data_IF_234353240589
#
_entry.id   IF_234353240589
#
_cell.length_a   1.000
_cell.length_b   1.000
_cell.length_c   1.000
_cell.angle_alpha   90.00
_cell.angle_beta   90.00
_cell.angle_gamma   90.00
#
_symmetry.space_group_name_H-M   'P 1'
#
loop_
_entity.id
_entity.type
_entity.pdbx_description
1 polymer ?
#
# COMPACT_ATOMS: atom_id res chain seq x y z
N UNK A 1 0.74 -17.70 11.90
CA UNK A 1 1.98 -16.51 12.28
C UNK A 1 1.26 -15.22 12.21
N UNK A 2 1.89 -14.35 12.40
CA UNK A 2 1.67 -12.92 12.19
C UNK A 2 1.67 -12.14 11.22
N UNK A 3 0.96 -11.53 10.71
CA UNK A 3 0.19 -11.11 9.78
C UNK A 3 0.63 -8.72 9.66
N UNK A 4 0.84 -8.96 8.31
CA UNK A 4 1.08 -7.09 7.84
C UNK A 4 -0.33 -7.22 7.19
N UNK A 5 -1.37 -6.45 7.20
CA UNK A 5 -2.34 -5.75 6.78
C UNK A 5 -1.94 -4.60 6.11
N UNK A 6 -2.31 -4.28 5.19
CA UNK A 6 -1.67 -3.26 4.07
C UNK A 6 -2.98 -2.48 3.63
N UNK A 7 -2.87 -1.46 3.85
CA UNK A 7 -4.07 -0.40 3.70
C UNK A 7 -3.29 0.80 2.07
N UNK A 8 -3.87 0.39 1.31
CA UNK A 8 -3.15 1.65 0.14
C UNK A 8 -4.30 2.54 -0.43
N UNK A 9 -4.91 3.06 0.37
CA UNK A 9 -5.46 4.23 -0.58
C UNK A 9 -5.43 5.82 -0.29
N UNK A 10 -5.83 6.77 0.34
CA UNK A 10 -5.19 8.15 0.18
C UNK A 10 -3.93 8.38 0.88
N UNK A 11 -3.75 7.64 2.55
CA UNK A 11 -2.52 7.01 2.89
C UNK A 11 -2.43 5.57 2.67
N UNK A 12 -1.33 5.74 2.97
CA UNK A 12 -0.52 3.84 2.61
C UNK A 12 -0.55 3.51 4.22
N UNK A 13 -1.01 2.43 4.69
CA UNK A 13 -0.48 2.05 6.15
C UNK A 13 -0.47 0.80 6.41
N UNK A 14 0.12 0.46 7.03
CA UNK A 14 1.08 -1.00 7.54
C UNK A 14 0.70 -1.51 8.95
N UNK A 15 -0.46 -1.99 9.23
CA UNK A 15 -0.58 -2.67 10.70
C UNK A 15 -0.29 -4.12 10.78
N UNK A 16 0.55 -4.25 11.98
CA UNK A 16 1.07 -5.45 12.84
C UNK A 16 0.42 -6.14 13.56
N UNK A 17 -0.43 -7.26 13.13
CA UNK A 17 -1.10 -8.22 13.89
C UNK A 17 -0.46 -9.74 14.37
N UNK A 18 -0.12 -9.71 15.74
CA UNK A 18 0.52 -10.98 16.07
C UNK A 18 -0.41 -12.23 15.58
N UNK A 19 -0.08 -13.43 16.46
CA UNK A 19 -0.41 -15.20 16.04
C UNK A 19 -1.76 -14.55 16.62
N UNK A 20 -1.88 -14.26 17.62
CA UNK A 20 -3.28 -14.31 18.87
C UNK A 20 -3.96 -13.00 18.11
N UNK A 21 -4.36 -12.46 16.87
CA UNK A 21 -5.13 -11.34 16.62
C UNK A 21 -5.11 -10.06 17.45
N UNK A 22 -3.50 -9.56 18.06
CA UNK A 22 -3.46 -8.59 19.03
C UNK A 22 -2.38 -7.30 17.81
N UNK A 23 -3.13 -6.72 18.37
CA UNK A 23 -2.54 -5.59 17.57
C UNK A 23 -1.53 -5.12 17.69
N UNK A 24 -0.43 -4.61 17.36
CA UNK A 24 1.59 -4.92 17.76
C UNK A 24 1.69 -3.21 17.51
N UNK A 25 1.28 -2.49 16.46
CA UNK A 25 1.36 -1.72 15.60
C UNK A 25 1.64 -1.10 14.10
N UNK A 26 1.48 0.13 14.03
CA UNK A 26 1.61 0.69 12.65
C UNK A 26 2.35 1.52 11.99
N UNK A 27 2.51 1.62 10.32
CA UNK A 27 3.31 2.99 10.11
C UNK A 27 2.42 3.51 9.13
N UNK A 28 2.38 4.65 8.89
CA UNK A 28 1.19 5.64 8.26
C UNK A 28 2.40 6.37 7.76
N UNK A 29 1.96 6.67 6.49
CA UNK A 29 2.58 7.49 5.52
C UNK A 29 1.64 8.31 4.36
N UNK A 30 2.04 9.04 3.67
CA UNK A 30 1.47 9.71 2.21
C UNK A 30 0.68 8.61 0.99
N UNK A 31 0.03 8.16 0.81
CA UNK A 31 -0.33 6.96 -0.02
C UNK A 31 -0.71 8.16 -1.40
N UNK A 32 -0.66 6.78 -2.63
CA UNK A 32 -0.51 7.04 -4.05
C UNK A 32 -1.81 8.25 -4.41
N UNK A 33 -3.13 8.00 -3.30
CA UNK A 33 -3.86 9.40 -3.56
C UNK A 33 -3.26 10.67 -3.58
N UNK A 34 -2.85 10.78 -2.06
CA UNK A 34 -1.69 12.31 -2.04
C UNK A 34 -0.90 12.26 -2.92
N UNK A 35 -0.29 11.39 -3.37
CA UNK A 35 1.18 12.06 -4.24
C UNK A 35 0.25 12.35 -5.63
N UNK A 36 -0.51 12.05 -6.18
CA UNK A 36 -0.78 12.13 -7.11
C UNK A 36 -1.53 13.22 -7.43
N UNK A 37 -1.92 13.77 -6.08
CA UNK A 37 -2.85 15.48 -5.94
C UNK A 37 -1.82 16.07 -5.87
N UNK A 38 -1.06 15.65 -5.12
CA UNK A 38 0.40 16.81 -5.11
C UNK A 38 1.52 17.53 -5.95
N UNK A 39 1.58 15.99 -6.63
CA UNK A 39 2.00 16.09 -8.39
C UNK A 39 1.02 17.00 -9.51
N UNK A 40 0.09 17.05 -9.46
CA UNK A 40 -1.02 17.44 -10.16
C UNK A 40 -1.18 18.76 -9.93
N UNK A 41 -1.21 19.21 -8.09
CA UNK A 41 -1.58 20.56 -7.66
C UNK A 41 0.02 21.36 -8.11
N UNK A 42 1.22 20.45 -8.16
CA UNK A 42 2.14 21.08 -8.22
C UNK A 42 2.92 21.76 -9.63
N UNK A 43 2.32 20.90 -10.89
CA UNK A 43 2.35 20.80 -12.19
C UNK A 43 1.38 21.10 -12.93
N UNK A 44 1.29 22.09 -13.61
CA UNK A 44 0.03 23.01 -13.66
C UNK A 44 -0.37 22.06 -15.25
N UNK A 45 0.62 21.64 -15.92
CA UNK A 45 1.06 20.58 -17.17
C UNK A 45 0.16 19.38 -17.27
N UNK A 46 0.02 18.72 -15.93
CA UNK A 46 -0.39 17.11 -15.88
C UNK A 46 -1.11 17.35 -15.03
N UNK A 47 -2.95 17.62 -15.32
CA UNK A 47 -3.58 18.02 -14.71
C UNK A 47 -4.64 16.16 -14.36
N UNK A 48 -4.13 15.45 -15.40
CA UNK A 48 -4.94 14.10 -15.04
C UNK A 48 -4.32 12.89 -15.03
N UNK A 49 -3.13 12.53 -14.24
CA UNK A 49 -2.20 11.16 -15.00
C UNK A 49 -2.37 10.08 -14.12
N UNK A 50 -3.27 9.26 -15.47
CA UNK A 50 -3.94 8.51 -14.98
C UNK A 50 -3.55 6.98 -14.29
N UNK A 51 -3.60 6.40 -13.01
CA UNK A 51 -3.42 5.37 -12.32
C UNK A 51 -3.17 3.92 -13.00
N UNK A 52 -1.91 3.61 -14.08
CA UNK A 52 -1.86 2.86 -15.00
C UNK A 52 0.01 3.04 -15.13
N UNK A 53 0.03 1.47 -14.49
CA UNK A 53 1.42 0.83 -14.61
C UNK A 53 1.90 0.74 -16.39
N UNK A 54 2.94 1.57 -16.11
CA UNK A 54 3.96 1.82 -17.18
C UNK A 54 4.88 0.96 -18.05
N UNK A 55 5.23 0.38 -19.01
CA UNK A 55 5.87 -0.77 -19.92
C UNK A 55 7.35 -0.14 -19.22
N UNK A 56 7.97 0.44 -18.69
CA UNK A 56 8.92 0.71 -18.14
C UNK A 56 9.43 1.44 -16.54
N UNK A 57 10.13 0.76 -16.11
CA UNK A 57 10.52 2.15 -14.82
C UNK A 57 11.13 3.10 -14.93
N UNK A 58 11.98 3.48 -16.43
CA UNK A 58 12.55 4.47 -16.72
C UNK A 58 12.04 5.49 -17.57
N UNK A 59 11.33 6.47 -17.19
CA UNK A 59 10.32 6.93 -18.37
C UNK A 59 10.94 8.04 -18.83
N UNK A 60 10.60 8.31 -20.23
CA UNK A 60 10.92 9.06 -21.30
C UNK A 60 10.38 10.02 -21.92
N UNK A 61 9.59 10.60 -20.96
CA UNK A 61 8.49 11.68 -21.09
C UNK A 61 8.09 11.75 -19.67
N UNK A 62 7.40 13.14 -19.78
CA UNK A 62 7.36 13.36 -18.29
C UNK A 62 6.06 12.57 -17.91
N UNK A 63 4.61 11.85 -18.35
CA UNK A 63 3.86 11.22 -18.45
C UNK A 63 4.10 10.03 -17.71
N UNK A 64 4.97 9.17 -18.61
CA UNK A 64 5.45 8.14 -17.89
C UNK A 64 6.34 8.36 -17.09
N UNK A 65 7.49 8.86 -16.88
CA UNK A 65 8.09 9.04 -15.52
C UNK A 65 7.05 9.27 -13.95
N UNK A 66 6.21 10.34 -14.59
CA UNK A 66 5.39 10.37 -13.12
C UNK A 66 4.63 8.95 -13.17
N UNK A 67 4.02 8.33 -14.01
CA UNK A 67 3.17 7.24 -14.03
C UNK A 67 4.29 6.02 -13.25
N UNK A 68 5.44 6.04 -13.57
CA UNK A 68 6.42 5.07 -13.37
C UNK A 68 6.99 5.36 -11.45
N UNK A 69 6.93 6.98 -11.20
CA UNK A 69 6.74 7.15 -9.73
C UNK A 69 5.66 6.68 -8.96
N UNK A 70 4.41 6.94 -9.56
CA UNK A 70 2.98 6.59 -8.82
C UNK A 70 3.16 5.11 -9.00
N UNK A 71 3.78 4.39 -9.19
CA UNK A 71 3.37 2.89 -9.32
C UNK A 71 4.85 1.89 -8.86
N UNK A 72 5.96 2.39 -9.47
CA UNK A 72 6.96 1.60 -9.17
C UNK A 72 7.13 1.57 -7.63
N UNK A 73 7.33 3.51 -7.65
CA UNK A 73 7.96 3.88 -6.15
C UNK A 73 7.08 2.95 -5.10
N UNK A 74 5.82 3.15 -5.53
CA UNK A 74 5.11 2.15 -4.07
C UNK A 74 5.01 0.94 -4.25
N UNK A 75 5.06 0.22 -4.81
CA UNK A 75 5.62 -1.14 -5.00
C UNK A 75 6.89 -1.35 -4.19
N UNK A 76 7.85 -0.19 -4.72
CA UNK A 76 9.35 -0.70 -4.00
C UNK A 76 9.16 -0.53 -2.45
N UNK A 77 8.28 0.92 -2.20
CA UNK A 77 7.98 1.44 -0.70
C UNK A 77 7.31 -0.04 -0.04
N UNK A 78 6.70 -0.58 -0.10
CA UNK A 78 5.76 -1.48 0.20
C UNK A 78 6.72 -2.72 0.47
N UNK A 79 7.11 -3.04 -0.36
CA UNK A 79 8.12 -4.18 -0.22
C UNK A 79 9.42 -3.68 0.83
N UNK A 80 9.62 -2.61 0.40
CA UNK A 80 11.12 -2.40 1.51
C UNK A 80 10.64 -1.98 3.43
N UNK A 81 9.65 -1.60 2.99
CA UNK A 81 8.56 -1.71 4.61
C UNK A 81 8.32 -3.10 5.31
N UNK A 82 7.68 -4.11 4.07
CA UNK A 82 7.36 -5.52 4.42
C UNK A 82 8.75 -5.92 5.15
N UNK A 83 9.79 -5.79 4.90
CA UNK A 83 11.60 -6.27 5.21
C UNK A 83 11.76 -5.30 6.15
N UNK A 84 11.27 -4.18 6.41
CA UNK A 84 11.78 -3.71 7.54
C UNK A 84 10.87 -4.13 9.05
N UNK A 85 9.58 -3.98 8.90
CA UNK A 85 8.63 -4.79 9.78
C UNK A 85 9.00 -6.16 10.00
N UNK A 86 9.17 -6.97 9.01
CA UNK A 86 9.33 -8.55 9.43
C UNK A 86 10.79 -8.53 10.42
N UNK A 87 11.95 -7.57 9.58
CA UNK A 87 13.48 -7.54 10.31
C UNK A 87 13.25 -7.25 11.95
N UNK A 88 12.61 -5.99 12.03
CA UNK A 88 12.01 -5.45 13.39
C UNK A 88 11.31 -6.78 14.36
N UNK A 89 10.63 -7.12 13.54
CA UNK A 89 9.91 -7.95 14.31
C UNK A 89 10.37 -9.55 14.66
N UNK A 90 11.30 -9.57 13.67
CA UNK A 90 12.14 -11.01 13.36
C UNK A 90 11.09 -12.27 13.45
N UNK A 91 10.20 -11.85 12.56
CA UNK A 91 9.33 -13.03 12.11
C UNK A 91 8.94 -13.00 10.41
N UNK A 92 8.48 -14.04 9.97
CA UNK A 92 7.84 -13.70 8.26
C UNK A 92 6.58 -13.46 8.89
N UNK A 93 5.86 -12.49 7.99
CA UNK A 93 4.17 -12.12 8.19
C UNK A 93 3.58 -12.71 6.69
N UNK A 94 2.13 -13.35 7.66
CA UNK A 94 1.43 -13.63 6.41
C UNK A 94 0.89 -11.65 5.60
N UNK A 95 1.15 -11.51 4.42
CA UNK A 95 0.86 -10.53 3.47
C UNK A 95 -0.44 -10.08 3.33
N UNK A 96 -1.15 -9.13 3.38
CA UNK A 96 -2.76 -9.12 3.17
C UNK A 96 -2.52 -7.52 2.83
N UNK A 97 -3.23 -6.73 1.68
CA UNK A 97 -3.56 -6.25 1.16
C UNK A 97 -4.85 -5.34 0.44
N UNK A 98 -5.16 -4.03 0.94
CA UNK A 98 -6.60 -3.82 0.63
C UNK A 98 -6.47 -2.57 0.51
N UNK A 99 -7.39 -1.65 -0.20
CA UNK A 99 -7.70 -0.21 -0.43
C UNK A 99 -7.82 -0.52 -1.73
N UNK A 100 -7.97 1.32 -2.09
CA UNK A 100 -8.63 1.40 -3.88
C UNK A 100 -6.96 0.95 -4.67
N UNK A 101 -6.34 1.20 -4.28
CA UNK A 101 -4.51 1.02 -5.38
C UNK A 101 -4.02 -0.41 -5.29
N UNK A 102 -4.33 -1.13 -4.15
CA UNK A 102 -4.03 -2.11 -3.49
C UNK A 102 -3.92 -3.29 -4.75
N UNK A 103 -4.85 -3.43 -5.71
CA UNK A 103 -5.08 -4.44 -7.25
C UNK A 103 -3.94 -3.70 -7.74
N UNK A 104 -3.59 -2.88 -7.73
CA UNK A 104 -2.86 -2.19 -9.04
C UNK A 104 -1.14 -2.37 -8.37
N UNK A 105 -1.17 -2.09 -7.64
CA UNK A 105 0.40 -2.33 -6.60
C UNK A 105 0.34 -3.36 -6.43
N UNK A 106 -0.28 -4.63 -5.84
CA UNK A 106 0.45 -6.02 -5.13
C UNK A 106 1.19 -6.32 -6.06
N UNK A 107 0.30 -6.64 -6.88
CA UNK A 107 1.41 -7.73 -8.13
C UNK A 107 2.37 -7.21 -8.64
N UNK A 108 3.09 -5.71 -8.36
CA UNK A 108 4.26 -5.05 -8.86
C UNK A 108 5.19 -5.79 -7.64
N UNK A 109 4.57 -5.88 -6.86
CA UNK A 109 5.86 -5.99 -5.56
C UNK A 109 5.98 -7.42 -5.31
N UNK A 110 7.63 -7.73 -5.25
CA UNK A 110 8.79 -8.80 -5.04
C UNK A 110 7.97 -9.82 -3.99
N UNK A 111 6.97 -8.99 -2.93
CA UNK A 111 6.56 -10.35 -1.98
C UNK A 111 5.40 -10.68 -2.51
N UNK A 112 5.08 -11.56 -2.36
CA UNK A 112 3.68 -12.44 -2.58
C UNK A 112 2.55 -11.84 -1.15
N UNK A 113 1.68 -10.72 -1.84
CA UNK A 113 1.01 -10.36 -1.00
C UNK A 113 -0.73 -10.94 -1.26
N UNK A 114 -1.63 -11.25 -0.72
CA UNK A 114 -2.72 -11.34 -0.61
C UNK A 114 -4.16 -10.35 -1.21
N UNK A 115 -4.21 -10.06 -1.85
CA UNK A 115 -5.28 -9.22 -2.43
C UNK A 115 -6.92 -9.76 -1.53
N UNK A 116 -7.47 -8.68 -0.15
CA UNK A 116 -8.77 -8.63 0.08
C UNK A 116 -9.55 -7.28 0.22
N UNK A 117 -10.11 -7.04 -0.52
CA UNK A 117 -10.91 -6.00 -0.40
C UNK A 117 -11.58 -5.59 0.38
N UNK A 118 -11.95 -6.49 1.30
CA UNK A 118 -13.02 -6.31 2.33
C UNK A 118 -12.55 -6.49 3.89
N UNK A 119 -11.09 -6.29 3.84
CA UNK A 119 -10.57 -6.28 5.36
C UNK A 119 -11.14 -5.49 5.94
N UNK A 120 -10.86 -3.89 5.48
CA UNK A 120 -11.31 -2.69 6.60
C UNK A 120 -13.00 -3.42 7.13
N UNK A 121 -13.84 -3.87 6.02
CA UNK A 121 -15.24 -4.38 6.28
C UNK A 121 -15.34 -5.30 7.60
N UNK A 122 -14.52 -6.31 7.62
CA UNK A 122 -14.12 -7.51 8.34
C UNK A 122 -13.32 -6.80 10.04
N UNK A 123 -12.72 -5.83 9.38
CA UNK A 123 -12.28 -5.24 10.96
C UNK A 123 -12.95 -4.22 11.55
N UNK A 124 -14.46 -4.09 10.43
CA UNK A 124 -14.99 -2.74 11.38
C UNK A 124 -15.85 -4.05 11.76
N UNK A 125 -16.78 -5.17 11.48
CA UNK A 125 -17.44 -5.93 11.83
C UNK A 125 -16.87 -6.38 13.31
N UNK A 126 -15.67 -6.66 13.64
CA UNK A 126 -14.93 -7.16 14.42
C UNK A 126 -14.80 -6.36 15.83
N UNK A 127 -14.53 -5.13 15.38
CA UNK A 127 -14.60 -4.20 16.52
C UNK A 127 -16.18 -3.34 16.59
N UNK A 128 -17.08 -3.64 16.36
CA UNK A 128 -18.71 -3.68 16.40
C UNK A 128 -18.78 -4.60 17.60
N UNK A 129 -18.76 -5.87 17.44
CA UNK A 129 -18.75 -7.19 17.96
C UNK A 129 -18.10 -7.33 19.63
N UNK A 130 -16.66 -6.68 19.33
CA UNK A 130 -16.21 -7.03 20.75
C UNK A 130 -15.80 -5.38 21.43
N UNK A 131 -17.32 -4.94 21.39
CA UNK A 131 -17.87 -3.32 22.04
C UNK A 131 -19.14 -3.65 21.74
N UNK A 132 -20.29 -4.25 21.84
CA UNK A 132 -21.37 -4.72 21.99
C UNK A 132 -21.32 -5.42 23.05
#
# INVERSE_FOLDING_TARGET
MPQINIYMGTATAFSLIDKDKNFVGTSIGAGMGIEAEALSSKTSQLPNIAFETPRKVIGTNTIDSMKSGLVYQNAALVDGMIDRIEEEYGETCVLTATGRYASLIAPLCRHKINLDMDLILKGLIEVYYKNS
#
